data_IF_655578780768
#
_entry.id   IF_655578780768
#
_cell.length_a   1.000
_cell.length_b   1.000
_cell.length_c   1.000
_cell.angle_alpha   90.00
_cell.angle_beta   90.00
_cell.angle_gamma   90.00
#
_symmetry.space_group_name_H-M   'P 1'
#
loop_
_entity.id
_entity.type
_entity.pdbx_description
1 polymer ?
#
# COMPACT_ATOMS: atom_id res chain seq x y z
N UNK A 1 18.39 4.52 23.52
CA UNK A 1 17.66 3.03 23.30
C UNK A 1 17.64 2.16 24.12
N UNK A 2 16.97 1.08 24.58
CA UNK A 2 16.88 0.13 25.66
C UNK A 2 18.11 -0.58 24.79
N UNK A 3 18.98 -1.19 26.14
CA UNK A 3 19.71 -2.33 26.09
C UNK A 3 19.54 -3.48 25.91
N UNK A 4 20.75 -4.39 24.66
CA UNK A 4 20.15 -5.56 24.53
C UNK A 4 20.65 -6.64 25.40
N UNK A 5 19.32 -6.88 26.25
CA UNK A 5 18.97 -7.80 27.33
C UNK A 5 17.70 -8.67 27.71
N UNK A 6 17.63 -9.25 28.81
CA UNK A 6 16.31 -10.16 28.81
C UNK A 6 15.31 -9.17 29.23
N UNK A 7 14.41 -8.73 28.30
CA UNK A 7 13.41 -7.55 29.16
C UNK A 7 12.41 -8.23 30.81
N UNK A 8 12.49 -9.41 31.01
CA UNK A 8 12.42 -10.16 31.82
C UNK A 8 12.67 -9.87 33.57
N UNK A 9 14.26 -9.38 32.90
CA UNK A 9 15.11 -9.05 33.85
C UNK A 9 15.14 -7.42 34.35
N UNK A 10 14.90 -6.69 33.51
CA UNK A 10 15.29 -5.13 33.96
C UNK A 10 14.42 -4.60 33.02
N UNK A 11 13.45 -3.46 33.27
CA UNK A 11 12.25 -2.41 32.45
C UNK A 11 13.54 -1.57 31.28
N UNK A 12 14.58 -1.87 31.59
CA UNK A 12 15.95 -0.74 30.62
C UNK A 12 16.04 -1.81 29.47
N UNK A 13 16.32 -2.87 29.35
CA UNK A 13 16.03 -3.88 28.97
C UNK A 13 14.84 -3.98 27.26
N UNK A 14 15.74 -3.89 25.75
CA UNK A 14 14.18 -3.89 25.06
C UNK A 14 13.59 -4.86 24.72
N UNK A 15 12.56 -5.68 24.18
CA UNK A 15 11.90 -6.74 24.15
C UNK A 15 12.39 -6.96 22.43
N UNK A 16 12.59 -8.21 21.85
CA UNK A 16 13.27 -8.61 20.68
C UNK A 16 12.79 -7.57 19.30
N UNK A 17 11.32 -7.72 19.37
CA UNK A 17 9.88 -6.88 18.43
C UNK A 17 11.20 -5.74 18.63
N UNK A 18 11.29 -4.53 19.66
CA UNK A 18 11.35 -3.11 19.37
C UNK A 18 13.04 -3.10 18.85
N UNK A 19 14.33 -4.17 19.53
CA UNK A 19 15.24 -4.09 19.20
C UNK A 19 14.98 -4.41 17.05
N UNK A 20 14.35 -5.58 16.97
CA UNK A 20 14.25 -5.42 15.44
C UNK A 20 13.34 -4.20 14.28
N UNK A 21 12.78 -3.37 14.77
CA UNK A 21 12.02 -2.09 14.28
C UNK A 21 13.13 -1.30 14.25
N UNK A 22 13.79 -1.11 15.45
CA UNK A 22 15.19 -0.03 15.55
C UNK A 22 15.59 -0.56 14.61
N UNK A 23 16.58 -1.76 14.48
CA UNK A 23 17.43 -1.95 13.38
C UNK A 23 16.77 -1.80 11.99
N UNK A 24 15.90 -2.23 12.02
CA UNK A 24 15.04 -2.01 10.48
C UNK A 24 14.96 -0.25 9.81
N UNK A 25 14.61 0.09 10.59
CA UNK A 25 14.17 1.46 10.49
C UNK A 25 15.88 2.31 10.25
N UNK A 26 17.30 1.97 11.09
CA UNK A 26 18.15 2.48 11.12
C UNK A 26 18.48 1.93 9.86
N UNK A 27 18.31 0.82 9.10
CA UNK A 27 18.13 0.72 7.95
C UNK A 27 18.04 1.33 6.21
N UNK A 28 17.06 1.71 7.05
CA UNK A 28 16.41 2.44 6.23
C UNK A 28 16.72 3.59 6.05
N UNK A 29 16.94 4.16 7.38
CA UNK A 29 17.66 5.65 7.30
C UNK A 29 19.03 5.93 6.64
N UNK A 30 19.79 4.89 6.31
CA UNK A 30 21.20 4.83 5.67
C UNK A 30 20.70 5.14 3.85
N UNK A 31 19.54 4.96 3.84
CA UNK A 31 19.16 5.37 2.06
C UNK A 31 18.16 6.59 1.92
N UNK A 32 17.95 7.18 3.16
CA UNK A 32 16.79 8.10 2.90
C UNK A 32 17.33 9.58 3.18
N UNK A 33 16.34 10.40 2.76
CA UNK A 33 16.34 11.81 3.28
C UNK A 33 15.15 12.43 4.33
N UNK A 34 15.27 13.43 5.11
CA UNK A 34 14.60 13.27 5.81
C UNK A 34 13.50 14.33 4.97
N UNK A 35 14.03 15.44 4.10
CA UNK A 35 12.96 16.03 3.60
C UNK A 35 12.34 15.32 2.52
N UNK A 36 12.88 14.28 1.84
CA UNK A 36 12.32 14.07 0.66
C UNK A 36 10.77 12.73 1.12
N UNK A 37 11.58 12.54 2.48
CA UNK A 37 10.29 11.79 3.08
C UNK A 37 8.94 12.53 3.84
N UNK A 38 9.21 13.50 3.74
CA UNK A 38 7.99 14.83 4.04
C UNK A 38 7.78 15.59 3.15
N UNK A 39 8.26 15.63 1.87
CA UNK A 39 7.92 15.61 0.56
C UNK A 39 7.00 14.77 0.27
N UNK A 40 7.23 13.18 0.31
CA UNK A 40 6.42 11.96 -0.67
C UNK A 40 5.28 12.01 0.59
N UNK A 41 5.55 11.97 1.98
CA UNK A 41 4.41 11.86 2.94
C UNK A 41 3.30 13.15 2.53
N UNK A 42 3.60 14.23 2.46
CA UNK A 42 2.78 15.42 1.59
C UNK A 42 1.79 14.98 0.76
N UNK A 43 2.60 14.22 -0.06
CA UNK A 43 2.47 14.16 -2.25
C UNK A 43 1.17 13.17 -2.04
N UNK A 44 1.26 11.72 -1.17
CA UNK A 44 0.28 11.36 -0.50
C UNK A 44 -1.24 11.62 -0.04
N UNK A 45 -0.39 12.39 1.43
CA UNK A 45 -1.77 13.55 2.22
C UNK A 45 -2.97 14.20 1.33
N UNK A 46 -2.00 15.03 0.00
CA UNK A 46 -3.14 15.86 -1.20
C UNK A 46 -3.76 15.14 -2.38
N UNK A 47 -2.86 13.52 -1.95
CA UNK A 47 -3.65 12.97 -4.04
C UNK A 47 -4.89 12.72 -3.81
N UNK A 48 -5.59 13.05 -4.73
CA UNK A 48 -7.03 12.44 -5.13
C UNK A 48 -6.55 11.96 -6.66
N UNK A 49 -7.36 11.05 -7.34
CA UNK A 49 -7.57 10.90 -8.78
C UNK A 49 -8.19 11.95 -9.21
N UNK A 50 -7.77 12.87 -10.14
CA UNK A 50 -8.14 14.00 -10.75
C UNK A 50 -8.23 15.03 -10.32
N UNK A 51 -7.19 15.50 -9.41
CA UNK A 51 -6.33 16.48 -8.91
C UNK A 51 -7.62 17.37 -7.72
N UNK A 52 -7.02 18.08 -7.08
CA UNK A 52 -7.78 18.85 -6.14
C UNK A 52 -8.76 20.03 -6.28
N UNK A 53 -8.87 20.13 -7.87
CA UNK A 53 -9.84 21.34 -8.05
C UNK A 53 -11.23 20.58 -8.33
N UNK A 54 -10.94 19.27 -8.80
CA UNK A 54 -12.10 18.41 -8.93
C UNK A 54 -12.57 17.78 -8.14
N UNK A 55 -13.79 16.95 -7.75
CA UNK A 55 -14.56 15.89 -6.70
C UNK A 55 -13.49 14.60 -7.30
N UNK A 56 -13.55 13.86 -5.79
CA UNK A 56 -12.92 12.18 -5.97
C UNK A 56 -14.00 11.73 -7.07
N UNK A 57 -15.22 11.62 -7.26
CA UNK A 57 -15.82 10.96 -8.13
C UNK A 57 -16.07 11.73 -9.85
N UNK A 58 -15.62 12.67 -9.37
CA UNK A 58 -15.45 13.56 -11.40
C UNK A 58 -14.00 12.78 -11.72
N UNK A 59 -13.11 12.25 -10.78
CA UNK A 59 -11.62 11.71 -11.21
C UNK A 59 -11.81 10.49 -11.25
N UNK A 60 -12.74 9.80 -10.35
CA UNK A 60 -12.83 8.32 -10.85
C UNK A 60 -13.46 7.96 -12.18
N UNK A 61 -14.39 8.94 -12.66
CA UNK A 61 -15.32 9.00 -13.73
C UNK A 61 -14.82 9.37 -14.84
N UNK A 62 -13.93 9.60 -14.59
CA UNK A 62 -12.83 10.70 -15.84
C UNK A 62 -12.14 9.37 -16.57
N UNK A 63 -11.93 8.00 -15.39
CA UNK A 63 -10.79 7.19 -16.56
C UNK A 63 -11.45 6.20 -17.42
N UNK A 64 -11.46 6.16 -18.16
CA UNK A 64 -12.14 5.75 -19.76
C UNK A 64 -11.51 4.14 -20.61
N UNK A 65 -10.65 4.04 -19.47
CA UNK A 65 -9.42 2.25 -19.73
C UNK A 65 -9.79 1.67 -19.10
N UNK A 66 -9.25 0.27 -19.75
CA UNK A 66 -9.30 -0.85 -18.12
C UNK A 66 -8.70 -0.78 -17.70
N UNK A 67 -9.14 -1.48 -15.85
CA UNK A 67 -8.89 -1.04 -14.78
C UNK A 67 -8.62 -2.23 -14.02
N UNK A 68 -7.50 -2.88 -13.57
CA UNK A 68 -7.16 -3.61 -12.71
C UNK A 68 -6.61 -3.29 -11.46
N UNK A 69 -7.53 -3.87 -9.91
CA UNK A 69 -7.23 -3.19 -8.98
C UNK A 69 -6.42 -4.84 -7.52
N UNK A 70 -5.22 -4.43 -7.37
CA UNK A 70 -4.60 -5.70 -6.86
C UNK A 70 -4.55 -5.16 -5.21
N UNK A 71 -5.17 -5.95 -4.27
CA UNK A 71 -5.32 -5.77 -3.15
C UNK A 71 -5.30 -6.71 -2.08
N UNK A 72 -5.24 -6.81 -0.90
CA UNK A 72 -5.40 -7.72 0.19
C UNK A 72 -6.29 -7.12 1.49
N UNK A 73 -7.13 -7.89 1.75
CA UNK A 73 -8.09 -7.42 3.00
C UNK A 73 -7.06 -7.64 4.28
N UNK A 74 -5.70 -8.12 4.48
CA UNK A 74 -4.84 -7.80 5.59
C UNK A 74 -4.32 -6.44 5.19
N UNK A 75 -4.23 -5.60 4.46
CA UNK A 75 -3.40 -4.41 4.28
C UNK A 75 -3.92 -3.63 5.29
N UNK A 76 -3.36 -2.81 5.96
CA UNK A 76 -3.74 -1.53 6.98
C UNK A 76 -3.05 -0.04 6.89
N UNK A 77 -2.74 0.18 5.42
CA UNK A 77 -2.42 1.03 5.40
C UNK A 77 -3.12 1.46 4.29
N UNK A 78 -3.91 0.33 3.15
CA UNK A 78 -5.12 0.38 2.28
C UNK A 78 -5.97 -0.06 2.52
N UNK A 79 -6.86 -0.17 3.34
CA UNK A 79 -7.44 -1.51 3.43
C UNK A 79 -8.57 -1.37 2.17
N UNK A 80 -8.24 -2.92 2.04
CA UNK A 80 -9.28 -3.44 0.96
C UNK A 80 -10.30 -3.03 0.91
N UNK A 81 -11.32 -2.55 1.57
CA UNK A 81 -12.86 -2.07 1.37
C UNK A 81 -12.67 -0.34 0.60
N UNK A 82 -11.72 0.12 0.88
CA UNK A 82 -11.30 1.31 0.32
C UNK A 82 -10.94 1.12 -1.11
N UNK A 83 -9.90 0.00 -1.66
CA UNK A 83 -9.49 -0.12 -2.78
C UNK A 83 -11.14 -0.81 -3.80
N UNK A 84 -11.74 -1.40 -2.93
CA UNK A 84 -13.44 -1.83 -3.29
C UNK A 84 -14.26 -0.66 -3.88
N UNK A 85 -14.83 0.35 -3.03
CA UNK A 85 -15.00 1.36 -3.37
C UNK A 85 -14.88 2.22 -4.43
N UNK A 86 -13.06 2.66 -4.38
CA UNK A 86 -12.73 2.97 -5.42
C UNK A 86 -12.87 2.82 -6.67
N UNK A 87 -12.68 1.17 -7.34
CA UNK A 87 -13.01 0.19 -8.22
C UNK A 87 -14.46 0.55 -8.45
N UNK A 88 -15.65 0.48 -7.38
CA UNK A 88 -16.92 0.57 -7.57
C UNK A 88 -17.43 1.36 -8.17
N UNK A 89 -16.64 3.00 -8.21
CA UNK A 89 -16.70 3.65 -8.60
C UNK A 89 -16.66 4.06 -9.75
N UNK A 90 -14.94 3.73 -10.42
CA UNK A 90 -14.82 3.71 -11.18
C UNK A 90 -15.81 2.69 -12.47
N UNK A 91 -15.95 1.63 -11.94
CA UNK A 91 -16.82 0.79 -13.08
C UNK A 91 -18.08 1.26 -13.03
N UNK A 92 -19.03 2.40 -12.32
CA UNK A 92 -20.28 3.07 -12.35
C UNK A 92 -20.46 3.27 -13.77
N UNK A 93 -19.98 3.77 -14.50
CA UNK A 93 -20.08 4.25 -15.97
C UNK A 93 -19.69 3.08 -16.99
N UNK A 94 -19.86 2.11 -16.24
CA UNK A 94 -19.23 0.78 -17.67
C UNK A 94 -17.71 0.26 -18.06
N UNK A 95 -17.17 1.30 -17.19
CA UNK A 95 -15.81 1.00 -16.94
C UNK A 95 -15.24 -0.44 -16.66
N UNK A 96 -14.38 -1.13 -17.98
CA UNK A 96 -13.83 -2.50 -17.43
C UNK A 96 -12.71 -2.42 -16.10
N UNK A 97 -13.52 -3.11 -15.06
CA UNK A 97 -12.85 -3.37 -14.04
C UNK A 97 -12.53 -4.72 -13.63
N UNK A 98 -11.23 -5.16 -13.25
CA UNK A 98 -11.22 -6.05 -12.92
C UNK A 98 -10.68 -6.22 -11.46
N UNK A 99 -11.19 -6.95 -10.29
CA UNK A 99 -10.51 -7.14 -9.04
C UNK A 99 -9.46 -8.53 -8.72
N UNK A 100 -8.35 -8.23 -8.20
CA UNK A 100 -7.55 -9.24 -7.91
C UNK A 100 -6.86 -9.49 -6.09
N UNK A 101 -7.58 -10.56 -5.56
CA UNK A 101 -7.37 -10.27 -3.97
C UNK A 101 -6.45 -11.06 -4.00
N UNK A 102 -5.41 -10.79 -3.30
CA UNK A 102 -3.86 -11.55 -2.61
C UNK A 102 -3.89 -11.84 -1.33
N UNK A 103 -4.15 -13.27 -1.53
CA UNK A 103 -3.81 -14.36 -0.06
C UNK A 103 -2.34 -13.66 0.71
N UNK A 104 -2.82 -13.94 2.02
CA UNK A 104 -1.14 -13.65 2.68
C UNK A 104 -1.44 -13.00 3.97
N UNK A 105 -0.94 -12.77 5.10
CA UNK A 105 -0.95 -12.05 6.04
C UNK A 105 0.14 -10.65 6.40
N UNK A 106 0.68 -10.40 5.70
CA UNK A 106 1.56 -9.63 6.11
C UNK A 106 1.30 -8.04 5.55
N UNK A 107 -0.14 -8.17 4.88
CA UNK A 107 -1.03 -6.78 4.36
C UNK A 107 0.20 -5.90 3.84
N UNK A 108 -0.34 -4.74 3.60
CA UNK A 108 0.73 -4.18 2.45
C UNK A 108 1.97 -4.71 1.72
N UNK A 109 2.38 -5.29 2.65
CA UNK A 109 3.64 -5.85 2.25
C UNK A 109 3.72 -7.12 1.01
N UNK A 110 2.12 -7.98 1.01
CA UNK A 110 1.75 -8.66 0.11
C UNK A 110 1.75 -8.18 -1.36
N UNK A 111 1.70 -7.15 -1.42
CA UNK A 111 1.44 -6.47 -2.68
C UNK A 111 2.92 -6.36 -3.15
N UNK A 112 3.90 -6.45 -2.68
CA UNK A 112 5.57 -6.84 -3.08
C UNK A 112 5.89 -8.04 -2.92
N UNK A 113 5.72 -8.63 -1.83
CA UNK A 113 6.55 -10.44 -1.40
C UNK A 113 5.75 -11.40 -1.82
N UNK A 114 4.23 -10.97 -2.49
CA UNK A 114 3.55 -11.74 -2.66
C UNK A 114 2.75 -11.44 -4.03
N UNK A 115 3.33 -10.71 -4.68
CA UNK A 115 2.47 -9.86 -6.25
C UNK A 115 2.61 -11.26 -7.21
N UNK A 116 3.33 -12.60 -7.25
CA UNK A 116 3.39 -13.19 -7.67
C UNK A 116 2.10 -14.16 -8.01
N UNK A 117 1.23 -13.83 -7.22
CA UNK A 117 0.02 -14.57 -6.87
C UNK A 117 -0.78 -14.08 -8.55
N UNK A 118 -0.93 -12.86 -8.49
CA UNK A 118 -1.26 -12.04 -9.56
C UNK A 118 -0.57 -12.44 -11.07
N UNK A 119 0.26 -13.05 -11.32
CA UNK A 119 1.29 -12.75 -11.99
C UNK A 119 0.90 -13.11 -13.45
N UNK A 120 0.06 -13.86 -13.57
CA UNK A 120 -0.67 -14.64 -15.10
C UNK A 120 -1.74 -13.52 -15.31
N UNK A 121 -2.71 -12.94 -14.53
CA UNK A 121 -3.67 -12.10 -14.57
C UNK A 121 -3.30 -10.69 -15.21
N UNK A 122 -2.22 -10.33 -14.67
CA UNK A 122 -0.99 -9.10 -14.46
C UNK A 122 -0.48 -9.24 -16.21
N UNK A 123 -0.25 -10.30 -16.55
CA UNK A 123 0.66 -10.67 -18.03
C UNK A 123 -0.71 -10.30 -18.91
N UNK A 124 -2.01 -11.02 -18.46
CA UNK A 124 -3.16 -11.39 -19.67
C UNK A 124 -3.55 -9.97 -19.52
N UNK A 125 -3.98 -9.33 -18.51
CA UNK A 125 -4.17 -7.68 -18.92
C UNK A 125 -3.27 -6.75 -19.82
N UNK A 126 -1.73 -7.06 -19.60
CA UNK A 126 -1.09 -6.32 -20.36
C UNK A 126 -1.62 -6.50 -21.91
N UNK A 127 -1.56 -7.98 -22.29
CA UNK A 127 -1.66 -7.87 -23.21
C UNK A 127 -2.77 -8.23 -24.16
N UNK A 128 -3.79 -8.05 -23.71
CA UNK A 128 -5.09 -7.76 -23.80
C UNK A 128 -5.39 -6.25 -24.68
N UNK A 129 -5.37 -5.48 -25.78
CA UNK A 129 -5.89 -5.49 -26.65
C UNK A 129 -7.17 -4.44 -26.95
#
# INVERSE_FOLDING_TARGET
MGVNGDPGQSWANDYKVVTKLNEAGAARVAQSDANHFLYLARANQLFVAGQPKGSLYKGLLDIDVPVMLIYTDEDLIFPGDAVRETGTIIKSDGTPLEFVELEGTRGHMDGLLSIAQAGERIRAFLEAK
#
